data_IF_844594584834
#
_entry.id   IF_844594584834
#
_cell.length_a   1.000
_cell.length_b   1.000
_cell.length_c   1.000
_cell.angle_alpha   90.00
_cell.angle_beta   90.00
_cell.angle_gamma   90.00
#
_symmetry.space_group_name_H-M   'P 1'
#
loop_
_entity.id
_entity.type
_entity.pdbx_description
1 polymer ?
#
# COMPACT_ATOMS: atom_id res chain seq x y z
N UNK A 1 1.18 -12.36 7.41
CA UNK A 1 2.31 -13.18 6.57
C UNK A 1 2.98 -11.85 5.77
N UNK A 2 4.13 -11.48 5.62
CA UNK A 2 5.54 -11.00 5.11
C UNK A 2 4.87 -10.92 3.58
N UNK A 3 4.80 -12.09 3.09
CA UNK A 3 4.80 -12.48 1.38
C UNK A 3 2.92 -12.05 1.36
N UNK A 4 3.27 -11.74 -0.11
CA UNK A 4 1.55 -11.70 -0.49
C UNK A 4 1.56 -13.19 -1.30
N UNK A 5 0.00 -13.96 -1.47
CA UNK A 5 0.01 -14.90 -1.67
C UNK A 5 -0.29 -15.19 -3.31
N UNK A 6 -0.33 -16.24 -3.70
CA UNK A 6 0.09 -16.07 -5.54
C UNK A 6 -1.35 -15.97 -5.65
N UNK A 7 -2.47 -15.77 -4.99
CA UNK A 7 -3.65 -15.43 -5.22
C UNK A 7 -4.03 -13.46 -5.24
N UNK A 8 -3.34 -13.25 -4.13
CA UNK A 8 -2.92 -11.37 -4.46
C UNK A 8 -1.92 -10.99 -5.23
N UNK A 9 -0.79 -11.94 -6.10
CA UNK A 9 -0.22 -11.39 -6.94
C UNK A 9 -1.00 -11.94 -8.51
N UNK A 10 -1.24 -12.70 -8.66
CA UNK A 10 -2.40 -13.02 -10.07
C UNK A 10 -3.55 -11.89 -9.94
N UNK A 11 -4.05 -11.72 -8.90
CA UNK A 11 -4.95 -10.59 -8.63
C UNK A 11 -4.91 -9.10 -9.14
N UNK A 12 -3.58 -8.57 -8.33
CA UNK A 12 -3.15 -7.76 -8.81
C UNK A 12 -3.13 -7.43 -10.33
N UNK A 13 -2.40 -8.17 -10.96
CA UNK A 13 -1.61 -8.58 -11.79
C UNK A 13 -2.82 -8.45 -12.61
N UNK A 14 -3.49 -9.13 -12.77
CA UNK A 14 -4.93 -8.99 -14.05
C UNK A 14 -6.01 -7.50 -13.25
N UNK A 15 -5.68 -7.14 -12.51
CA UNK A 15 -6.27 -5.46 -12.55
C UNK A 15 -5.58 -4.80 -13.39
N UNK A 16 -4.18 -4.57 -13.29
CA UNK A 16 -3.18 -3.93 -14.25
C UNK A 16 -3.68 -4.11 -15.79
N UNK A 17 -3.76 -5.67 -15.73
CA UNK A 17 -3.71 -6.16 -17.34
C UNK A 17 -5.02 -5.77 -17.80
N UNK A 18 -6.31 -4.82 -16.55
CA UNK A 18 -7.79 -4.75 -16.83
C UNK A 18 -7.90 -3.33 -16.92
N UNK A 19 -6.56 -2.36 -17.00
CA UNK A 19 -6.34 -0.93 -16.94
C UNK A 19 -6.18 -0.38 -15.83
N UNK A 20 -6.29 -0.85 -14.99
CA UNK A 20 -5.73 -0.11 -13.60
C UNK A 20 -4.08 0.38 -13.48
N UNK A 21 -4.05 1.93 -13.19
CA UNK A 21 -2.95 2.41 -13.74
C UNK A 21 -2.18 2.14 -11.85
N UNK A 22 -2.81 1.75 -10.66
CA UNK A 22 -2.50 1.49 -9.44
C UNK A 22 -3.20 0.74 -8.49
N UNK A 23 -2.25 -0.29 -8.16
CA UNK A 23 -3.45 -1.27 -7.31
C UNK A 23 -2.73 -1.23 -5.57
N UNK A 24 -3.45 -0.99 -5.00
CA UNK A 24 -3.73 -0.86 -3.34
C UNK A 24 -4.21 -1.96 -2.60
N UNK A 25 -3.44 -2.84 -2.16
CA UNK A 25 -4.23 -4.28 -1.44
C UNK A 25 -3.71 -3.81 -0.05
N UNK A 26 -4.73 -4.42 1.05
CA UNK A 26 -4.80 -4.63 2.56
C UNK A 26 -5.28 -6.03 2.87
N UNK A 27 -5.08 -6.26 4.34
CA UNK A 27 -5.83 -7.28 5.31
C UNK A 27 -4.67 -8.13 5.89
N UNK A 28 -3.37 -8.35 5.39
CA UNK A 28 -2.43 -8.99 6.31
C UNK A 28 -1.69 -8.43 7.67
N UNK A 29 -2.61 -7.37 8.08
CA UNK A 29 -2.09 -6.55 9.07
C UNK A 29 -0.47 -6.19 9.05
N UNK A 30 0.18 -6.33 8.19
CA UNK A 30 1.39 -6.23 7.96
C UNK A 30 1.58 -5.50 7.10
N UNK A 31 3.00 -4.89 7.02
CA UNK A 31 3.68 -4.14 5.09
C UNK A 31 3.69 -5.36 4.48
N UNK A 32 3.83 -5.23 3.25
CA UNK A 32 3.99 -6.41 2.32
C UNK A 32 4.64 -5.72 1.62
N UNK A 33 5.44 -6.59 0.50
CA UNK A 33 6.59 -5.85 -0.44
C UNK A 33 5.58 -5.31 -1.45
N UNK A 34 6.07 -3.93 -2.52
CA UNK A 34 5.52 -3.33 -3.56
C UNK A 34 6.20 -4.07 -5.01
N UNK A 35 5.07 -3.96 -5.96
CA UNK A 35 5.84 -4.63 -7.48
C UNK A 35 5.67 -3.31 -8.34
N UNK A 36 6.86 -3.41 -9.45
CA UNK A 36 6.16 -2.37 -10.39
C UNK A 36 6.22 -3.47 -11.57
N UNK A 37 4.80 -3.74 -12.11
CA UNK A 37 3.93 -4.67 -12.96
C UNK A 37 3.63 -3.59 -14.50
N UNK A 38 4.54 -4.21 -15.67
CA UNK A 38 3.94 -3.02 -16.60
C UNK A 38 4.04 -1.58 -16.79
N UNK A 39 4.83 -1.01 -16.13
CA UNK A 39 5.25 0.00 -15.42
C UNK A 39 4.52 0.96 -15.11
N UNK A 40 3.46 0.02 -13.80
CA UNK A 40 2.35 0.23 -12.84
C UNK A 40 2.53 -0.08 -11.83
N UNK A 41 2.62 0.31 -10.69
CA UNK A 41 2.92 0.36 -8.70
C UNK A 41 1.61 -0.88 -8.26
N UNK A 42 2.17 -2.40 -7.74
CA UNK A 42 1.33 -2.74 -6.81
C UNK A 42 1.83 -2.39 -5.30
N UNK A 43 1.11 -2.12 -4.66
CA UNK A 43 0.99 -2.32 -3.24
C UNK A 43 0.46 -3.36 -2.83
N UNK A 44 0.69 -4.72 -2.48
CA UNK A 44 -0.06 -5.69 -2.00
C UNK A 44 -0.57 -5.86 -0.04
N UNK A 45 0.38 -4.92 0.30
CA UNK A 45 -0.59 -4.61 1.75
C UNK A 45 0.06 -3.50 2.58
N UNK A 46 -0.40 -2.46 3.33
CA UNK A 46 -0.08 -1.03 3.84
C UNK A 46 0.36 -1.00 5.60
N UNK A 47 -0.24 -3.14 5.72
CA UNK A 47 -0.42 -2.71 7.41
C UNK A 47 -1.34 -2.13 7.80
N UNK A 48 -1.19 -2.63 8.96
CA UNK A 48 -2.23 -1.47 10.06
C UNK A 48 -2.11 0.07 9.85
N UNK A 49 -3.37 1.13 9.79
CA UNK A 49 -3.10 2.52 10.09
C UNK A 49 -3.88 2.68 10.99
N UNK A 50 -4.74 2.44 11.34
CA UNK A 50 -5.32 2.42 12.85
C UNK A 50 -5.95 1.36 13.34
N UNK A 51 -5.53 0.52 14.44
CA UNK A 51 -6.10 -1.03 14.77
C UNK A 51 -5.44 -1.10 15.73
N UNK A 52 -6.19 -2.14 16.93
CA UNK A 52 -6.03 -2.56 18.06
C UNK A 52 -4.59 -3.63 18.46
N UNK A 53 -4.33 -3.79 17.93
CA UNK A 53 -3.16 -5.19 17.22
C UNK A 53 -1.82 -4.66 17.97
N UNK A 54 -1.64 -5.15 18.81
CA UNK A 54 -0.28 -4.84 19.80
C UNK A 54 0.51 -6.01 19.98
N UNK A 55 0.31 -7.50 19.36
CA UNK A 55 0.85 -8.75 19.24
C UNK A 55 2.33 -8.50 18.81
N UNK A 56 2.36 -7.80 17.40
CA UNK A 56 3.90 -7.36 17.33
C UNK A 56 4.54 -5.99 16.79
N UNK A 57 5.81 -5.69 16.77
CA UNK A 57 6.05 -4.66 15.95
C UNK A 57 5.70 -4.35 14.66
N UNK A 58 5.34 -5.46 13.69
CA UNK A 58 5.17 -5.29 12.38
C UNK A 58 3.56 -5.05 12.76
N UNK A 59 2.35 -5.47 13.23
CA UNK A 59 1.38 -5.00 13.11
C UNK A 59 1.14 -3.62 14.08
N UNK A 60 2.07 -3.15 14.44
CA UNK A 60 2.03 -1.34 14.90
C UNK A 60 2.45 -0.40 14.35
N UNK A 61 3.33 -1.43 12.69
CA UNK A 61 3.72 -0.52 11.75
C UNK A 61 2.72 -0.52 10.54
N UNK A 62 2.72 0.52 9.99
CA UNK A 62 2.51 0.59 7.99
C UNK A 62 2.43 1.06 7.25
N UNK A 63 2.16 1.86 6.31
CA UNK A 63 2.32 2.61 5.65
C UNK A 63 1.38 3.53 4.83
N UNK A 64 1.64 4.78 4.49
CA UNK A 64 0.66 5.81 4.17
C UNK A 64 1.12 6.20 2.48
N UNK A 65 0.55 5.83 1.25
CA UNK A 65 0.62 6.11 0.12
C UNK A 65 0.17 7.46 -0.13
N UNK A 66 1.23 8.24 -0.42
CA UNK A 66 1.26 9.65 -0.87
C UNK A 66 1.16 9.73 -2.15
N UNK A 67 -0.54 10.03 -3.09
CA UNK A 67 0.19 9.67 -4.60
C UNK A 67 -0.48 11.39 -5.07
N UNK A 68 0.21 11.20 -5.93
CA UNK A 68 0.37 12.83 -6.74
C UNK A 68 -0.14 12.99 -7.65
N UNK A 69 -1.48 13.40 -8.46
CA UNK A 69 -1.95 13.36 -9.67
C UNK A 69 -1.82 14.60 -10.40
N UNK A 70 -1.86 14.58 -11.39
CA UNK A 70 -2.05 15.61 -12.34
C UNK A 70 -2.65 15.68 -13.63
N UNK A 71 -3.33 16.66 -14.08
CA UNK A 71 -4.37 16.57 -15.49
C UNK A 71 -3.62 16.58 -16.67
N UNK A 72 -3.35 15.75 -17.61
CA UNK A 72 -3.21 15.98 -18.82
C UNK A 72 -4.39 15.69 -20.02
N UNK A 73 -4.41 16.74 -20.67
CA UNK A 73 -4.90 16.67 -21.94
C UNK A 73 -6.70 16.01 -21.77
N UNK A 74 -7.48 16.20 -20.42
CA UNK A 74 -8.56 15.74 -19.89
C UNK A 74 -8.39 13.99 -19.38
N UNK A 75 -7.41 13.54 -19.05
CA UNK A 75 -6.64 12.58 -18.31
C UNK A 75 -6.26 12.77 -17.07
N UNK A 76 -6.40 11.76 -16.18
CA UNK A 76 -5.81 12.46 -14.46
C UNK A 76 -4.76 11.24 -14.80
N UNK A 77 -3.51 11.39 -14.34
CA UNK A 77 -1.71 10.69 -14.28
C UNK A 77 -1.61 10.68 -13.19
N UNK A 78 -1.12 9.92 -12.44
CA UNK A 78 -0.13 9.70 -11.72
C UNK A 78 1.13 10.71 -11.86
N UNK A 79 1.71 11.11 -11.08
CA UNK A 79 2.55 11.92 -11.01
C UNK A 79 3.81 11.59 -10.42
N UNK A 80 3.59 11.33 -9.04
CA UNK A 80 4.37 10.84 -8.01
C UNK A 80 3.52 9.81 -6.80
N UNK A 81 4.26 8.77 -6.68
CA UNK A 81 3.81 7.60 -5.17
C UNK A 81 4.51 7.99 -4.32
N UNK A 82 4.51 8.33 -3.21
CA UNK A 82 5.57 7.93 -2.11
C UNK A 82 4.76 7.50 -1.04
N UNK A 83 5.85 6.46 -0.53
CA UNK A 83 5.01 5.59 0.74
C UNK A 83 5.95 6.34 1.32
N UNK A 84 5.05 6.54 2.72
CA UNK A 84 5.48 7.02 3.98
C UNK A 84 5.27 6.31 5.38
N UNK A 85 6.35 5.63 5.90
CA UNK A 85 6.20 4.87 7.03
C UNK A 85 5.15 5.19 8.43
N UNK A 86 4.31 5.03 8.84
CA UNK A 86 3.27 4.72 10.13
C UNK A 86 3.53 4.01 10.86
N UNK A 87 3.75 4.42 12.40
CA UNK A 87 4.02 3.57 13.35
C UNK A 87 2.52 4.20 14.39
N UNK A 88 1.53 3.20 15.39
CA UNK A 88 1.17 2.77 16.01
C UNK A 88 1.62 3.22 17.26
N UNK A 89 1.20 4.03 17.91
CA UNK A 89 1.46 4.57 19.64
C UNK A 89 1.05 3.58 20.28
N UNK A 90 1.03 3.44 22.04
CA UNK A 90 0.31 2.74 22.58
C UNK A 90 -0.95 3.00 22.97
N UNK A 91 -1.52 4.28 22.49
CA UNK A 91 -2.78 4.58 22.10
C UNK A 91 -3.89 4.34 20.80
N UNK A 92 -3.16 3.09 19.91
CA UNK A 92 -3.27 3.00 18.75
C UNK A 92 -3.34 3.92 17.94
N UNK A 93 -2.88 4.99 17.90
CA UNK A 93 -2.98 6.38 16.91
C UNK A 93 -1.67 6.68 15.88
N UNK A 94 -1.73 6.57 14.86
CA UNK A 94 -0.91 7.09 13.83
C UNK A 94 0.02 7.99 13.76
N UNK A 95 1.31 7.60 13.84
CA UNK A 95 2.21 8.61 13.83
C UNK A 95 3.48 8.24 12.65
N UNK A 96 3.11 9.58 11.66
CA UNK A 96 4.19 9.66 10.43
C UNK A 96 5.70 9.31 11.14
N UNK A 97 6.57 8.09 10.33
CA UNK A 97 7.94 8.60 11.34
C UNK A 97 8.74 9.10 9.87
N UNK A 98 9.37 10.28 10.32
CA UNK A 98 10.34 11.05 9.90
C UNK A 98 11.46 11.08 9.32
#
# INVERSE_FOLDING_TARGET
KKEPSTFQIAFAKAAIDAGADLVVEHHPHVVQKSEEYKNKYIFYSLGNFIFDQNFSKETMSGQILKISLYNSSSTIKIKEITPMEARLNEFFQPEIVK
#
